data_IF_819256267445
#
_entry.id   IF_819256267445
#
_cell.length_a   1.000
_cell.length_b   1.000
_cell.length_c   1.000
_cell.angle_alpha   90.00
_cell.angle_beta   90.00
_cell.angle_gamma   90.00
#
_symmetry.space_group_name_H-M   'P 1'
#
loop_
_entity.id
_entity.type
_entity.pdbx_description
1 polymer ?
#
# COMPACT_ATOMS: atom_id res chain seq x y z
N UNK A 1 -5.23 0.43 -0.49
CA UNK A 1 -4.28 0.49 0.49
C UNK A 1 -4.17 2.57 0.84
N UNK A 2 -2.97 2.80 1.40
CA UNK A 2 -3.19 4.48 1.65
C UNK A 2 -2.45 5.25 1.01
N UNK A 3 -2.28 4.72 -0.60
CA UNK A 3 -1.70 5.56 -1.16
C UNK A 3 -0.62 6.01 -1.30
N UNK A 4 0.48 5.47 -0.33
CA UNK A 4 2.12 5.88 -0.31
C UNK A 4 3.13 5.18 -1.48
N UNK A 5 3.57 5.69 -2.29
CA UNK A 5 4.21 5.99 -3.53
C UNK A 5 6.05 6.28 -3.15
N UNK A 6 6.38 6.35 -2.18
CA UNK A 6 7.32 6.94 -1.87
C UNK A 6 7.86 5.71 -1.14
N UNK A 7 7.65 4.04 -1.10
CA UNK A 7 8.02 3.19 -0.27
C UNK A 7 9.32 3.00 -0.48
N UNK A 8 10.57 3.61 -0.86
CA UNK A 8 11.69 3.20 -1.42
C UNK A 8 12.63 2.42 -0.35
N UNK A 9 13.38 1.43 -0.77
CA UNK A 9 14.36 0.94 0.15
C UNK A 9 15.41 1.27 1.65
N UNK A 10 14.94 3.06 1.58
CA UNK A 10 15.63 3.36 2.72
C UNK A 10 14.59 3.22 3.68
N UNK A 11 13.27 3.47 3.28
CA UNK A 11 11.73 3.20 4.40
C UNK A 11 11.75 2.01 4.98
N UNK A 12 12.72 0.98 5.08
CA UNK A 12 12.39 -0.30 5.66
C UNK A 12 14.03 -0.21 6.34
N UNK A 13 13.54 -0.88 7.78
CA UNK A 13 15.10 -0.74 8.80
C UNK A 13 15.00 -2.39 9.00
N UNK A 14 16.00 -2.75 9.78
CA UNK A 14 16.25 -3.82 10.73
C UNK A 14 16.55 -3.52 11.69
N UNK A 15 16.04 -4.43 13.25
CA UNK A 15 17.02 -4.27 14.18
C UNK A 15 17.84 -5.30 14.29
N UNK A 16 19.44 -4.95 14.78
CA UNK A 16 20.03 -6.48 15.46
C UNK A 16 19.81 -6.45 16.25
N UNK A 17 20.26 -7.47 17.29
CA UNK A 17 20.60 -7.99 18.28
C UNK A 17 21.56 -8.66 18.57
N UNK A 18 22.67 -8.26 18.96
CA UNK A 18 24.08 -8.85 18.80
C UNK A 18 24.64 -8.26 17.39
N UNK A 19 25.88 -9.09 17.45
CA UNK A 19 26.47 -9.06 16.09
C UNK A 19 26.03 -9.23 14.60
N UNK A 20 24.53 -9.37 14.46
CA UNK A 20 23.70 -9.99 13.85
C UNK A 20 23.31 -11.10 14.35
N UNK A 21 23.08 -11.33 15.67
CA UNK A 21 22.53 -12.87 16.14
C UNK A 21 21.30 -13.33 15.73
N UNK A 22 20.52 -12.03 15.37
CA UNK A 22 19.21 -12.15 15.51
C UNK A 22 19.34 -10.56 14.68
N UNK A 23 18.08 -10.75 13.51
CA UNK A 23 17.73 -9.84 12.63
C UNK A 23 16.64 -9.93 12.62
N UNK A 24 15.49 -8.63 12.90
CA UNK A 24 13.96 -8.45 12.33
C UNK A 24 13.61 -7.35 11.62
N UNK A 25 12.63 -7.45 11.06
CA UNK A 25 12.01 -5.89 10.67
C UNK A 25 12.22 -4.64 12.01
N UNK A 26 12.66 -3.63 11.53
CA UNK A 26 11.83 -2.77 12.70
C UNK A 26 10.43 -2.09 12.20
N UNK A 27 10.07 -1.25 13.15
CA UNK A 27 8.59 -0.59 12.90
C UNK A 27 8.40 -0.02 11.84
N UNK A 28 7.22 -0.03 11.40
CA UNK A 28 7.35 0.52 9.93
C UNK A 28 7.14 2.22 10.11
N UNK A 29 8.12 2.86 8.90
CA UNK A 29 8.32 4.26 9.20
C UNK A 29 8.10 5.26 7.82
N UNK A 30 8.01 6.27 7.66
CA UNK A 30 8.17 7.25 6.58
C UNK A 30 6.78 6.29 5.84
N UNK A 31 5.78 6.74 6.29
CA UNK A 31 4.25 5.71 5.70
C UNK A 31 3.79 7.69 5.25
N UNK A 32 3.53 7.73 4.03
CA UNK A 32 3.01 9.05 3.55
C UNK A 32 1.93 8.55 2.58
N UNK A 33 0.30 9.39 2.62
CA UNK A 33 -0.19 9.44 1.52
C UNK A 33 0.04 10.05 0.38
N UNK A 34 0.99 9.87 -0.38
CA UNK A 34 1.83 10.49 -1.78
C UNK A 34 0.87 10.97 -2.37
N UNK A 35 -0.11 10.19 -2.67
CA UNK A 35 -1.35 10.89 -3.86
C UNK A 35 -2.16 11.92 -3.84
N UNK A 36 -1.71 12.77 -2.73
CA UNK A 36 -2.64 14.06 -2.47
C UNK A 36 -2.24 15.17 -3.11
N UNK A 37 -0.49 15.12 -2.96
CA UNK A 37 -0.01 15.99 -3.43
C UNK A 37 0.20 15.59 -5.57
N UNK A 38 -0.49 17.11 -5.74
CA UNK A 38 -0.41 17.15 -7.16
C UNK A 38 0.51 18.06 -7.99
N UNK A 39 1.45 17.66 -9.34
CA UNK A 39 2.42 18.44 -9.90
C UNK A 39 1.98 18.67 -11.12
N UNK A 40 2.41 19.90 -11.66
CA UNK A 40 2.81 19.93 -13.03
C UNK A 40 3.86 19.91 -14.00
N UNK A 41 4.12 19.44 -15.28
CA UNK A 41 5.20 19.06 -15.97
C UNK A 41 5.96 20.30 -16.81
N UNK A 42 4.88 21.30 -17.08
CA UNK A 42 5.08 22.57 -17.18
C UNK A 42 4.45 23.51 -16.52
N UNK A 43 4.74 24.58 -16.94
CA UNK A 43 3.98 26.22 -16.03
C UNK A 43 2.60 26.34 -16.64
N UNK A 44 2.42 25.82 -18.03
CA UNK A 44 0.87 26.26 -18.25
C UNK A 44 0.37 24.51 -18.22
N UNK A 45 0.70 23.97 -17.69
CA UNK A 45 -0.07 22.23 -18.17
C UNK A 45 -0.99 21.30 -16.47
N UNK A 46 -1.79 20.40 -16.95
CA UNK A 46 -2.60 20.18 -16.10
C UNK A 46 -1.69 19.65 -14.91
N UNK A 47 -2.38 20.02 -14.20
CA UNK A 47 -2.36 19.41 -12.65
C UNK A 47 -2.17 17.38 -12.86
N UNK A 48 -0.98 16.99 -12.43
CA UNK A 48 -1.45 15.40 -12.48
C UNK A 48 -0.85 14.76 -11.23
N UNK A 49 -1.45 13.83 -11.30
CA UNK A 49 -1.13 12.91 -9.75
C UNK A 49 0.14 11.80 -10.20
N UNK A 50 0.86 11.46 -9.41
CA UNK A 50 1.87 10.49 -9.19
C UNK A 50 1.32 8.73 -8.92
N UNK A 51 0.69 8.00 -9.60
CA UNK A 51 0.24 7.17 -9.43
C UNK A 51 0.79 6.20 -9.27
N UNK A 52 2.45 5.87 -8.67
CA UNK A 52 3.29 5.01 -8.89
C UNK A 52 3.91 4.21 -7.59
N UNK A 53 4.07 3.15 -7.27
CA UNK A 53 4.96 3.01 -6.40
C UNK A 53 6.51 2.83 -6.16
N UNK A 54 7.42 2.95 -5.53
CA UNK A 54 8.90 2.98 -5.29
C UNK A 54 9.19 2.37 -5.65
N UNK A 55 8.51 0.91 -5.17
CA UNK A 55 9.49 -0.37 -5.53
C UNK A 55 8.04 -1.22 -6.74
N UNK A 56 8.96 -2.30 -7.04
CA UNK A 56 8.08 -3.01 -8.51
C UNK A 56 7.62 -4.00 -7.13
N UNK A 57 6.54 -4.69 -7.47
CA UNK A 57 6.26 -6.65 -6.85
C UNK A 57 7.19 -7.28 -7.40
N UNK A 58 7.27 -7.36 -8.78
CA UNK A 58 7.38 -8.65 -9.88
C UNK A 58 9.18 -8.21 -10.41
N UNK A 59 10.10 -8.99 -10.16
CA UNK A 59 10.93 -8.66 -11.11
C UNK A 59 11.12 -9.44 -12.17
N UNK A 60 11.86 -8.86 -13.39
CA UNK A 60 11.86 -9.36 -14.98
C UNK A 60 11.23 -8.59 -16.05
N UNK A 61 11.65 -8.88 -17.03
CA UNK A 61 11.11 -8.23 -18.13
C UNK A 61 9.50 -7.98 -18.69
N UNK A 62 8.40 -8.65 -17.83
CA UNK A 62 7.38 -8.67 -18.08
C UNK A 62 6.39 -8.02 -16.98
N UNK A 63 7.52 -7.51 -16.58
CA UNK A 63 6.94 -6.31 -15.07
C UNK A 63 8.02 -5.18 -15.12
N UNK A 64 7.94 -4.00 -15.80
CA UNK A 64 8.40 -2.77 -15.47
C UNK A 64 7.41 -1.86 -14.93
N UNK A 65 6.48 -2.32 -14.64
CA UNK A 65 5.27 -1.51 -14.12
C UNK A 65 5.75 -1.05 -12.43
N UNK A 66 5.63 0.51 -12.01
CA UNK A 66 5.58 0.67 -10.87
C UNK A 66 4.11 0.86 -10.92
N UNK A 67 3.39 0.73 -11.61
CA UNK A 67 1.58 1.45 -11.10
C UNK A 67 1.18 0.22 -9.71
N UNK A 68 0.32 0.93 -8.89
CA UNK A 68 -0.02 -0.21 -8.18
C UNK A 68 -1.01 -1.36 -8.60
N UNK A 69 -0.59 -2.40 -7.97
CA UNK A 69 -0.91 -3.77 -8.34
C UNK A 69 -2.36 -3.81 -8.61
N UNK A 70 -2.89 -4.82 -9.19
CA UNK A 70 -4.86 -5.36 -9.54
C UNK A 70 -4.41 -6.06 -7.98
N UNK A 71 -6.02 -6.42 -7.49
CA UNK A 71 -5.91 -6.94 -6.14
C UNK A 71 -5.38 -8.91 -6.35
N UNK A 72 -5.65 -9.30 -8.00
CA UNK A 72 -5.43 -10.84 -7.73
C UNK A 72 -3.56 -10.67 -7.94
N UNK A 73 -2.96 -9.83 -8.30
CA UNK A 73 -1.79 -9.71 -8.80
C UNK A 73 -0.91 -9.17 -6.99
N UNK A 74 -1.57 -8.65 -6.24
CA UNK A 74 -1.24 -8.53 -5.20
C UNK A 74 -1.14 -9.79 -4.24
N UNK A 75 -2.51 -10.91 -4.53
CA UNK A 75 -2.89 -11.73 -3.65
C UNK A 75 -1.82 -12.77 -4.21
N UNK A 76 -1.11 -12.86 -5.34
CA UNK A 76 -0.67 -13.65 -6.19
C UNK A 76 0.75 -13.32 -5.54
N UNK A 77 1.11 -12.16 -5.68
CA UNK A 77 2.56 -12.12 -4.91
C UNK A 77 2.68 -12.39 -3.80
N UNK A 78 1.53 -11.87 -2.43
CA UNK A 78 1.26 -12.61 -0.93
C UNK A 78 1.62 -14.00 -1.05
N UNK A 79 0.96 -14.57 -1.95
CA UNK A 79 1.17 -15.92 -1.93
C UNK A 79 2.53 -16.43 -2.50
N UNK A 80 3.06 -16.24 -3.59
CA UNK A 80 4.18 -16.72 -4.62
C UNK A 80 5.13 -16.14 -4.06
N UNK A 81 5.89 -15.25 -3.37
CA UNK A 81 6.45 -14.33 -3.36
C UNK A 81 7.00 -13.84 -1.79
N UNK A 82 5.97 -13.35 -1.40
CA UNK A 82 6.06 -13.46 0.51
C UNK A 82 5.83 -14.42 0.72
N UNK A 83 5.13 -15.61 0.40
CA UNK A 83 4.87 -16.81 1.07
C UNK A 83 3.63 -16.34 3.04
N UNK A 84 2.97 -15.70 2.50
CA UNK A 84 1.80 -15.34 3.40
C UNK A 84 0.88 -16.85 2.88
N UNK A 85 0.67 -17.02 4.16
CA UNK A 85 -0.68 -18.32 4.66
C UNK A 85 -2.12 -17.81 4.00
N UNK A 86 -2.20 -16.96 4.11
CA UNK A 86 -3.74 -16.42 4.56
C UNK A 86 -3.58 -14.68 4.00
N UNK A 87 -3.15 -14.23 3.02
CA UNK A 87 -3.23 -12.86 2.50
C UNK A 87 -4.42 -12.23 2.13
N UNK A 88 -5.56 -13.43 1.79
CA UNK A 88 -7.17 -12.46 1.76
C UNK A 88 -7.58 -12.00 3.45
N UNK A 89 -7.24 -12.86 4.31
CA UNK A 89 -7.68 -12.39 5.46
C UNK A 89 -6.60 -10.98 5.77
N UNK A 90 -5.06 -11.17 5.71
CA UNK A 90 -4.36 -9.96 6.08
C UNK A 90 -4.80 -8.45 5.33
N UNK A 91 -5.39 -8.64 4.00
CA UNK A 91 -6.13 -7.93 3.83
C UNK A 91 -7.07 -7.06 4.30
N UNK A 92 -8.16 -7.97 4.53
CA UNK A 92 -9.33 -7.81 5.37
C UNK A 92 -8.80 -7.04 6.32
N UNK A 93 -7.98 -7.72 7.23
CA UNK A 93 -7.48 -7.28 8.72
C UNK A 93 -6.86 -5.99 8.46
N UNK A 94 -5.88 -5.27 7.44
CA UNK A 94 -6.23 -4.00 7.38
C UNK A 94 -7.03 -2.82 6.50
N UNK A 95 -7.80 -3.80 5.67
CA UNK A 95 -8.76 -2.74 5.53
C UNK A 95 -9.76 -2.12 6.84
N UNK A 96 -9.82 -3.40 8.06
CA UNK A 96 -10.64 -2.80 8.87
C UNK A 96 -9.93 -1.78 9.79
N UNK A 97 -8.68 -2.17 9.97
CA UNK A 97 -7.88 -1.12 10.64
C UNK A 97 -8.00 0.06 10.04
N UNK A 98 -7.59 0.19 8.82
CA UNK A 98 -7.76 1.32 7.57
C UNK A 98 -8.96 2.11 8.22
N UNK A 99 -9.97 1.44 8.22
CA UNK A 99 -11.38 1.94 8.53
C UNK A 99 -11.88 2.81 9.75
N UNK A 100 -10.79 1.70 10.58
CA UNK A 100 -11.06 2.56 12.16
C UNK A 100 -10.20 3.46 12.52
N UNK A 101 -9.21 3.83 12.05
CA UNK A 101 -8.39 4.97 11.83
C UNK A 101 -8.73 5.87 11.08
N UNK A 102 -9.70 5.98 9.88
CA UNK A 102 -10.53 7.22 9.36
C UNK A 102 -11.03 7.47 10.41
N UNK A 103 -12.29 6.58 10.97
CA UNK A 103 -13.08 7.04 11.81
C UNK A 103 -12.44 7.68 12.90
N UNK A 104 -11.35 7.51 13.97
CA UNK A 104 -10.73 8.25 15.15
C UNK A 104 -10.10 9.56 14.18
N UNK A 105 -9.66 9.25 12.86
CA UNK A 105 -9.20 10.61 12.38
C UNK A 105 -10.31 12.31 12.14
N UNK A 106 -11.55 11.38 12.20
CA UNK A 106 -12.75 12.50 12.07
C UNK A 106 -12.69 13.41 12.71
N UNK A 107 -12.56 13.18 14.23
CA UNK A 107 -12.50 13.62 15.59
C UNK A 107 -11.33 14.22 15.99
N UNK A 108 -10.34 13.78 15.47
CA UNK A 108 -8.74 14.21 16.15
C UNK A 108 -8.90 15.62 15.49
N UNK A 109 -8.63 16.64 16.91
CA UNK A 109 -7.91 17.74 16.75
C UNK A 109 -6.87 18.24 16.04
N UNK A 110 -5.60 17.45 16.53
CA UNK A 110 -4.48 17.50 16.06
C UNK A 110 -4.16 17.00 14.22
N UNK A 111 -5.49 16.52 13.61
CA UNK A 111 -5.45 16.66 12.05
C UNK A 111 -6.01 17.96 11.28
N UNK A 112 -5.19 18.25 10.97
CA UNK A 112 -5.72 19.59 10.12
C UNK A 112 -7.07 19.13 9.15
N UNK A 113 -8.60 19.66 8.88
CA UNK A 113 -9.48 19.26 8.37
C UNK A 113 -9.30 19.04 7.04
N UNK A 114 -8.33 20.21 6.01
CA UNK A 114 -8.13 20.24 5.05
C UNK A 114 -7.09 18.68 4.52
N UNK A 115 -6.19 18.17 4.97
CA UNK A 115 -5.03 17.64 5.18
C UNK A 115 -6.29 15.92 4.89
N UNK A 116 -7.11 16.19 6.05
CA UNK A 116 -8.14 14.58 6.22
C UNK A 116 -8.55 14.90 4.86
N UNK A 117 -9.87 16.08 4.35
CA UNK A 117 -10.48 15.79 3.26
C UNK A 117 -9.97 15.59 1.96
N UNK A 118 -8.64 15.39 1.90
CA UNK A 118 -7.44 15.43 0.85
C UNK A 118 -7.18 14.02 1.34
N UNK A 119 -6.91 13.26 2.07
CA UNK A 119 -6.28 11.85 2.83
C UNK A 119 -7.74 11.37 2.31
N UNK A 120 -8.81 11.37 2.55
CA UNK A 120 -9.85 10.34 3.09
C UNK A 120 -10.11 9.90 1.92
N UNK A 121 -10.16 10.39 0.84
CA UNK A 121 -10.67 10.00 -0.48
C UNK A 121 -9.97 8.73 -0.85
N UNK A 122 -8.39 8.98 -0.91
CA UNK A 122 -7.59 7.66 -1.02
C UNK A 122 -7.35 6.66 -0.17
N UNK A 123 -7.74 6.74 0.95
CA UNK A 123 -7.80 5.55 1.87
C UNK A 123 -9.31 4.97 1.93
N UNK A 124 -10.18 5.63 1.62
CA UNK A 124 -11.74 5.20 0.83
C UNK A 124 -11.18 4.47 0.01
N UNK A 125 -10.71 4.38 -1.25
CA UNK A 125 -10.91 4.02 -2.35
C UNK A 125 -9.74 2.95 -2.05
N UNK A 126 -8.62 2.90 -1.13
CA UNK A 126 -8.30 1.95 -0.69
C UNK A 126 -8.64 1.08 0.04
N UNK A 127 -9.57 1.45 0.96
CA UNK A 127 -10.45 0.16 1.45
C UNK A 127 -11.09 -0.44 0.83
N UNK A 128 -11.99 0.03 -0.52
CA UNK A 128 -12.75 -0.85 -1.47
C UNK A 128 -11.89 -1.98 -2.17
N UNK A 129 -10.69 -1.02 -2.41
CA UNK A 129 -9.85 -2.57 -2.78
C UNK A 129 -9.22 -3.56 -2.20
N UNK A 130 -9.25 -3.30 -0.81
CA UNK A 130 -8.86 -4.26 -0.25
C UNK A 130 -10.39 -5.10 -0.03
N UNK A 131 -11.07 -4.61 0.66
CA UNK A 131 -12.20 -5.85 0.36
C UNK A 131 -12.53 -6.52 -0.78
N UNK A 132 -12.47 -5.70 -2.33
CA UNK A 132 -12.68 -6.60 -3.73
C UNK A 132 -11.37 -7.63 -3.87
N UNK A 133 -10.14 -7.47 -3.03
CA UNK A 133 -9.09 -8.34 -3.11
C UNK A 133 -9.84 -9.60 -1.83
N UNK A 134 -10.37 -8.88 -1.00
CA UNK A 134 -10.61 -10.58 0.04
C UNK A 134 -12.21 -10.84 -0.52
N UNK A 135 -12.90 -9.86 -1.38
CA UNK A 135 -13.93 -11.11 -1.85
C UNK A 135 -14.08 -11.84 -2.73
N UNK A 136 -12.48 -12.00 -3.51
CA UNK A 136 -12.43 -12.55 -4.71
C UNK A 136 -12.37 -14.10 -4.23
N UNK A 137 -13.20 -14.93 -4.98
CA UNK A 137 -13.01 -16.78 -5.12
C UNK A 137 -11.89 -16.89 -5.51
N UNK A 138 -10.80 -18.24 -5.12
CA UNK A 138 -10.16 -18.29 -5.52
C UNK A 138 -10.77 -19.02 -6.64
N UNK A 139 -9.66 -18.22 -7.93
CA UNK A 139 -9.55 -19.41 -9.35
C UNK A 139 -9.62 -20.81 -8.65
N UNK A 140 -10.15 -21.60 -9.67
CA UNK A 140 -9.95 -23.75 -9.41
C UNK A 140 -8.34 -23.42 -10.02
N UNK A 141 -6.75 -23.96 -9.28
CA UNK A 141 -5.33 -24.32 -10.06
C UNK A 141 -6.07 -25.32 -11.53
N UNK A 142 -5.44 -24.18 -12.42
CA UNK A 142 -5.03 -25.80 -13.42
C UNK A 142 -4.46 -26.32 -12.85
N UNK A 143 -4.93 -27.44 -12.40
CA UNK A 143 -3.36 -29.03 -12.44
C UNK A 143 -2.24 -28.79 -13.56
N UNK A 144 -1.58 -29.19 -13.71
CA UNK A 144 -0.95 -29.01 -14.90
C UNK A 144 -0.32 -30.32 -14.46
#
# INVERSE_FOLDING_TARGET
>A
MVGNGDAHLKSFGVLYQGVADHIRLAPMFGVVTTQIYRYQRSPSGSELEDNTLALRLFAGPISLSKIYPLPEELLRFGREVCQVRQPVEALAQIAQAMSEALHVARSDARIPRRLLEQAAPVWESGLRYARDAAAQKPKPSKAQ
#
